data_IF_814997429258
#
_entry.id   IF_814997429258
#
_cell.length_a   1.000
_cell.length_b   1.000
_cell.length_c   1.000
_cell.angle_alpha   90.00
_cell.angle_beta   90.00
_cell.angle_gamma   90.00
#
_symmetry.space_group_name_H-M   'P 1'
#
loop_
_entity.id
_entity.type
_entity.pdbx_description
1 polymer ?
#
# COMPACT_ATOMS: atom_id res chain seq x y z
N UNK A 1 9.15 -27.16 43.28
CA UNK A 1 9.37 -25.58 42.53
C UNK A 1 9.85 -25.83 41.34
N UNK A 2 9.29 -25.16 40.40
CA UNK A 2 8.74 -25.65 39.16
C UNK A 2 9.72 -24.48 38.30
N UNK A 3 10.69 -25.01 37.56
CA UNK A 3 11.71 -23.71 36.98
C UNK A 3 10.86 -23.28 35.71
N UNK A 4 10.58 -21.71 36.09
CA UNK A 4 10.22 -21.05 34.95
C UNK A 4 11.04 -21.32 33.75
N UNK A 5 10.18 -22.13 32.52
CA UNK A 5 10.70 -22.33 31.18
C UNK A 5 11.47 -21.16 30.78
N UNK A 6 12.02 -20.75 30.66
CA UNK A 6 13.36 -19.50 30.30
C UNK A 6 12.52 -19.38 28.48
N UNK A 7 12.09 -20.14 28.22
CA UNK A 7 11.54 -19.89 26.76
C UNK A 7 10.36 -19.04 27.01
N UNK A 8 9.53 -19.82 27.58
CA UNK A 8 8.17 -19.04 27.85
C UNK A 8 8.13 -17.94 28.03
N UNK A 9 9.42 -17.53 28.95
CA UNK A 9 9.17 -15.66 29.38
C UNK A 9 9.86 -14.91 27.92
N UNK A 10 10.83 -15.63 27.14
CA UNK A 10 11.62 -14.96 25.83
C UNK A 10 10.68 -14.92 25.01
N UNK A 11 9.63 -15.75 24.63
CA UNK A 11 8.49 -16.15 23.77
C UNK A 11 7.14 -14.60 24.00
N UNK A 12 7.01 -14.53 25.23
CA UNK A 12 6.50 -13.27 25.82
C UNK A 12 6.74 -12.06 25.40
N UNK A 13 8.05 -11.75 26.13
CA UNK A 13 8.56 -10.46 25.20
C UNK A 13 8.54 -10.30 23.74
N UNK A 14 8.65 -11.54 22.89
CA UNK A 14 8.30 -11.52 21.60
C UNK A 14 7.17 -10.80 21.32
N UNK A 15 6.36 -11.29 21.44
CA UNK A 15 4.85 -11.46 21.56
C UNK A 15 4.23 -10.04 22.22
N UNK A 16 5.23 -9.53 22.97
CA UNK A 16 4.54 -7.91 22.99
C UNK A 16 5.21 -7.13 22.56
N UNK A 17 6.54 -7.50 21.91
CA UNK A 17 7.08 -6.48 20.34
C UNK A 17 6.55 -6.51 19.19
N UNK A 18 6.01 -7.92 19.27
CA UNK A 18 5.13 -7.84 17.80
C UNK A 18 3.97 -7.09 17.96
N UNK A 19 3.08 -6.86 19.14
CA UNK A 19 1.70 -5.98 19.46
C UNK A 19 2.27 -4.59 19.02
N UNK A 20 3.38 -3.78 19.71
CA UNK A 20 3.95 -2.51 18.90
C UNK A 20 4.42 -3.00 17.72
N UNK A 21 5.01 -3.61 17.33
CA UNK A 21 4.96 -4.04 15.85
C UNK A 21 3.56 -3.23 14.84
N UNK A 22 2.41 -4.24 15.28
CA UNK A 22 1.04 -4.23 14.67
C UNK A 22 0.41 -2.75 15.09
N UNK A 23 0.88 -1.97 16.39
CA UNK A 23 0.67 -0.78 16.24
C UNK A 23 1.37 0.10 15.75
N UNK A 24 2.59 0.42 15.28
CA UNK A 24 3.25 1.14 14.22
C UNK A 24 2.58 1.26 12.72
N UNK A 25 2.69 -0.31 12.31
CA UNK A 25 2.75 -0.68 11.18
C UNK A 25 1.01 -0.07 11.03
N UNK A 26 0.07 0.23 11.55
CA UNK A 26 -0.91 0.65 11.82
C UNK A 26 -1.12 2.33 11.65
N UNK A 27 -0.19 2.86 12.86
CA UNK A 27 0.08 4.60 12.48
C UNK A 27 0.72 4.53 11.38
N UNK A 28 1.60 4.05 10.96
CA UNK A 28 2.51 4.60 9.71
C UNK A 28 1.31 4.21 8.45
N UNK A 29 0.04 3.71 8.71
CA UNK A 29 -1.22 3.16 7.25
C UNK A 29 -2.03 4.57 7.62
N UNK A 30 -2.34 4.74 8.82
CA UNK A 30 -2.83 6.22 8.69
C UNK A 30 -2.46 7.21 8.24
N UNK A 31 -0.68 7.97 8.29
CA UNK A 31 0.03 8.42 7.83
C UNK A 31 -0.37 8.18 6.00
N UNK A 32 0.15 6.96 5.93
CA UNK A 32 -0.20 6.70 4.37
C UNK A 32 -1.34 7.22 3.58
N UNK A 33 -2.66 7.06 4.67
CA UNK A 33 -3.90 7.51 4.13
C UNK A 33 -3.85 8.96 3.88
N UNK A 34 -3.07 9.84 4.63
CA UNK A 34 -3.52 11.55 4.71
C UNK A 34 -1.79 11.93 3.52
N UNK A 35 -1.16 10.82 3.25
CA UNK A 35 0.10 11.17 2.19
C UNK A 35 -1.18 11.34 0.73
N UNK A 36 -1.81 10.11 0.88
CA UNK A 36 -2.92 10.12 -0.52
C UNK A 36 -3.89 10.96 -0.24
N UNK A 37 -4.41 11.78 0.50
CA UNK A 37 -5.14 12.99 0.54
C UNK A 37 -4.51 14.13 0.15
N UNK A 38 -3.52 13.81 0.12
CA UNK A 38 -2.16 15.44 0.06
C UNK A 38 -1.74 15.21 -1.57
N UNK A 39 -1.61 13.85 -2.06
CA UNK A 39 -1.29 13.63 -3.16
C UNK A 39 -2.42 14.03 -4.19
N UNK A 40 -3.73 13.89 -3.81
CA UNK A 40 -4.79 13.59 -4.26
C UNK A 40 -5.14 15.06 -4.50
N UNK A 41 -5.17 15.83 -3.30
CA UNK A 41 -5.14 17.33 -3.50
C UNK A 41 -3.95 17.99 -4.85
N UNK A 42 -2.54 17.63 -4.49
CA UNK A 42 -1.85 18.34 -5.45
C UNK A 42 -1.78 17.80 -6.89
N UNK A 43 -2.46 16.74 -7.06
CA UNK A 43 -2.57 15.66 -8.55
C UNK A 43 -1.50 15.03 -8.78
N UNK A 44 -0.72 14.60 -7.81
CA UNK A 44 0.90 13.68 -7.48
C UNK A 44 0.83 12.77 -7.73
N UNK A 45 0.76 11.19 -8.37
CA UNK A 45 1.24 10.58 -8.41
C UNK A 45 1.46 9.59 -7.12
N UNK A 46 0.68 8.35 -7.14
CA UNK A 46 0.45 7.86 -5.52
C UNK A 46 2.54 7.18 -5.95
N UNK A 47 2.40 6.34 -7.01
CA UNK A 47 4.37 5.74 -6.79
C UNK A 47 5.16 6.82 -7.15
N UNK A 48 6.09 6.77 -6.60
CA UNK A 48 7.26 7.90 -6.07
C UNK A 48 8.42 6.79 -6.05
N UNK A 49 9.08 6.65 -7.29
CA UNK A 49 10.08 5.58 -7.25
C UNK A 49 11.43 6.50 -7.07
N UNK A 50 11.85 7.37 -7.15
CA UNK A 50 13.11 7.37 -6.47
C UNK A 50 12.98 8.55 -4.49
N UNK A 51 11.59 8.68 -4.63
CA UNK A 51 11.57 8.74 -2.94
C UNK A 51 11.31 7.73 -2.07
N UNK A 52 10.89 6.63 -3.57
CA UNK A 52 10.93 5.17 -2.35
C UNK A 52 12.03 4.45 -2.37
N UNK A 53 13.51 4.54 -3.37
CA UNK A 53 14.59 4.26 -3.42
C UNK A 53 15.79 4.59 -2.43
N UNK A 54 15.11 6.52 -1.95
CA UNK A 54 16.01 7.22 -1.04
C UNK A 54 15.52 7.34 0.16
N UNK A 55 14.23 6.79 0.82
CA UNK A 55 13.43 5.62 1.66
C UNK A 55 14.00 4.43 2.00
N UNK A 56 14.58 3.29 1.40
CA UNK A 56 15.14 2.22 1.28
C UNK A 56 16.66 2.38 1.99
N UNK A 57 17.06 4.04 0.77
CA UNK A 57 18.82 3.48 1.56
C UNK A 57 18.99 4.29 2.64
N UNK A 58 18.27 4.70 3.00
CA UNK A 58 18.34 5.83 4.25
C UNK A 58 18.29 4.61 5.56
N UNK A 59 16.62 3.48 4.93
CA UNK A 59 16.55 2.97 6.18
C UNK A 59 17.69 1.52 6.25
N UNK A 60 18.54 1.49 4.96
CA UNK A 60 19.55 0.15 5.05
C UNK A 60 20.82 0.71 5.74
N UNK A 61 20.95 1.93 5.50
CA UNK A 61 21.92 2.72 6.44
C UNK A 61 21.85 2.90 7.98
N UNK A 62 20.61 3.03 8.52
CA UNK A 62 20.47 3.13 9.61
C UNK A 62 20.17 1.45 10.39
N UNK A 63 19.73 0.86 9.58
CA UNK A 63 18.95 -0.58 10.21
C UNK A 63 21.23 -1.43 10.57
N UNK A 64 21.87 -0.69 9.27
CA UNK A 64 23.55 -0.99 9.79
C UNK A 64 23.52 -0.99 11.19
N UNK A 65 23.71 0.33 11.57
CA UNK A 65 24.01 0.48 12.72
C UNK A 65 23.46 -0.45 14.53
N UNK A 66 22.10 -1.06 13.35
CA UNK A 66 21.74 -2.01 14.38
C UNK A 66 21.77 -3.70 14.16
N UNK A 67 22.97 -3.60 13.90
CA UNK A 67 23.47 -5.38 12.67
C UNK A 67 22.36 -6.23 12.26
N UNK A 68 21.03 -4.88 11.68
CA UNK A 68 21.07 -5.73 10.87
C UNK A 68 20.88 -5.72 9.82
N UNK A 69 20.07 -6.90 8.45
CA UNK A 69 21.07 -7.34 7.39
C UNK A 69 20.07 -6.31 6.14
N UNK A 70 21.14 -5.88 5.28
CA UNK A 70 20.72 -4.76 4.09
C UNK A 70 19.40 -5.93 3.45
N UNK A 71 19.40 -6.80 2.98
CA UNK A 71 18.70 -7.69 2.29
C UNK A 71 17.32 -8.20 3.24
N UNK A 72 17.42 -8.48 4.57
CA UNK A 72 15.97 -8.56 5.37
C UNK A 72 15.07 -6.93 5.46
N UNK A 73 15.86 -5.75 5.74
CA UNK A 73 15.54 -4.34 5.48
C UNK A 73 14.73 -3.79 4.42
N UNK A 74 15.16 -4.54 3.04
CA UNK A 74 14.65 -4.12 1.94
C UNK A 74 13.73 -5.16 1.46
N UNK A 75 13.39 -6.32 2.32
CA UNK A 75 12.45 -7.28 1.59
C UNK A 75 11.45 -6.40 2.63
N UNK A 76 11.97 -6.32 4.04
CA UNK A 76 10.51 -5.82 4.94
C UNK A 76 9.99 -4.65 4.62
N UNK A 77 10.45 -3.44 3.90
CA UNK A 77 10.39 -2.22 3.56
C UNK A 77 9.15 -1.85 2.79
N UNK A 78 10.27 -2.92 2.28
CA UNK A 78 9.24 -3.24 0.23
C UNK A 78 8.13 -3.59 0.08
N UNK A 79 7.55 -4.32 1.21
CA UNK A 79 6.25 -4.99 1.80
C UNK A 79 5.29 -3.93 2.12
N UNK A 80 6.03 -3.28 3.63
CA UNK A 80 5.48 -2.02 3.85
C UNK A 80 5.09 -0.62 3.12
N UNK A 81 5.92 -0.35 1.86
CA UNK A 81 5.67 0.51 1.15
C UNK A 81 4.56 0.08 0.10
N UNK A 82 4.46 -1.18 -0.59
CA UNK A 82 3.84 -2.02 -1.09
C UNK A 82 2.43 -1.65 -0.72
N UNK A 83 1.60 -1.78 0.77
CA UNK A 83 0.34 -1.73 1.23
C UNK A 83 0.16 -0.43 1.36
N UNK A 84 1.32 0.69 1.48
CA UNK A 84 1.09 2.37 1.59
C UNK A 84 0.78 2.58 0.20
N UNK A 85 1.25 2.13 -1.09
CA UNK A 85 0.97 2.25 -2.53
C UNK A 85 -0.37 1.73 -2.52
N UNK A 86 -0.90 0.56 -2.38
CA UNK A 86 -2.27 -0.23 -2.58
C UNK A 86 -3.23 0.54 -1.40
N UNK A 87 -2.71 0.75 -0.43
CA UNK A 87 -3.31 2.11 0.48
C UNK A 87 -4.27 3.24 0.08
N UNK A 88 -3.15 3.87 -0.80
CA UNK A 88 -3.44 5.55 -1.37
C UNK A 88 -4.26 5.19 -2.93
N UNK A 89 -4.23 3.70 -3.54
CA UNK A 89 -4.65 3.92 -4.88
C UNK A 89 -6.49 3.56 -4.55
N UNK A 90 -6.52 2.19 -3.17
CA UNK A 90 -7.68 2.31 -2.87
C UNK A 90 -8.40 3.64 -2.57
N UNK A 91 -8.43 4.52 -1.97
CA UNK A 91 -8.73 5.69 -1.72
C UNK A 91 -8.77 6.68 -2.95
N UNK A 92 -8.04 6.98 -3.78
CA UNK A 92 -8.06 7.14 -4.99
C UNK A 92 -9.09 7.01 -5.86
N UNK A 93 -9.23 5.71 -5.94
CA UNK A 93 -10.39 4.86 -6.35
C UNK A 93 -11.55 4.69 -6.23
N UNK A 94 -11.80 5.19 -4.63
CA UNK A 94 -12.73 5.43 -4.04
C UNK A 94 -13.81 7.20 -4.15
N UNK A 95 -12.86 7.69 -4.08
CA UNK A 95 -13.19 8.66 -4.62
C UNK A 95 -13.08 9.05 -6.15
N UNK A 96 -12.78 8.78 -6.87
CA UNK A 96 -13.34 8.53 -7.88
C UNK A 96 -14.35 7.98 -8.57
N UNK A 97 -14.83 7.13 -8.04
CA UNK A 97 -16.35 6.38 -7.85
C UNK A 97 -17.45 6.97 -7.19
N UNK A 98 -16.86 7.90 -6.44
CA UNK A 98 -18.09 8.64 -5.49
C UNK A 98 -18.26 10.22 -6.44
N UNK A 99 -17.29 10.27 -7.39
CA UNK A 99 -17.52 11.46 -8.14
C UNK A 99 -18.49 11.37 -9.39
N UNK A 100 -18.42 9.94 -9.53
CA UNK A 100 -19.15 9.52 -10.71
C UNK A 100 -20.60 8.06 -10.45
N UNK A 101 -21.24 8.88 -9.38
CA UNK A 101 -22.13 7.60 -9.19
C UNK A 101 -23.25 7.36 -10.09
N UNK A 102 -23.25 8.42 -10.90
CA UNK A 102 -24.22 7.71 -12.42
C UNK A 102 -23.37 7.35 -13.88
N UNK A 103 -22.10 7.09 -13.63
CA UNK A 103 -21.32 6.54 -14.76
C UNK A 103 -21.71 4.58 -14.62
N UNK A 104 -21.71 4.56 -16.26
CA UNK A 104 -22.08 2.93 -16.11
C UNK A 104 -20.69 2.24 -16.39
N UNK A 105 -20.88 1.14 -15.35
CA UNK A 105 -20.08 0.38 -15.11
C UNK A 105 -19.75 -0.78 -16.22
N UNK A 106 -19.03 -1.67 -16.56
CA UNK A 106 -18.90 -2.56 -17.32
C UNK A 106 -17.53 -3.68 -16.66
N UNK A 107 -17.71 -4.66 -16.83
CA UNK A 107 -16.60 -5.73 -16.16
C UNK A 107 -16.70 -6.88 -17.66
N UNK A 108 -15.34 -6.52 -17.49
CA UNK A 108 -14.71 -7.31 -19.13
C UNK A 108 -13.81 -8.76 -18.29
N UNK A 109 -13.48 -9.80 -19.51
CA UNK A 109 -12.86 -10.61 -19.14
C UNK A 109 -10.90 -10.42 -19.44
N UNK A 110 -10.50 -10.51 -18.72
CA UNK A 110 -8.84 -10.34 -19.04
C UNK A 110 -8.04 -9.62 -18.75
N UNK A 111 -6.93 -8.75 -19.17
CA UNK A 111 -6.18 -7.84 -18.75
C UNK A 111 -6.84 -6.44 -19.40
N UNK A 112 -6.17 -5.06 -18.88
CA UNK A 112 -6.18 -4.00 -19.99
C UNK A 112 -5.29 -4.36 -21.11
N UNK A 113 -6.27 -3.94 -22.02
CA UNK A 113 -5.72 -4.56 -23.74
C UNK A 113 -6.13 -5.63 -23.98
N UNK A 114 -6.99 -6.47 -23.20
CA UNK A 114 -8.04 -7.75 -23.87
C UNK A 114 -9.09 -7.32 -24.74
N UNK A 115 -9.13 -8.31 -25.80
CA UNK A 115 -10.48 -8.16 -27.25
C UNK A 115 -11.24 -7.78 -25.86
N UNK A 116 -11.83 -8.42 -24.87
CA UNK A 116 -12.53 -7.85 -23.93
C UNK A 116 -12.86 -6.55 -23.58
N UNK A 117 -11.95 -6.42 -23.37
CA UNK A 117 -11.63 -4.83 -22.74
C UNK A 117 -11.63 -3.63 -23.85
N UNK A 118 -11.38 -3.73 -24.55
CA UNK A 118 -11.36 -3.06 -26.01
C UNK A 118 -12.88 -2.92 -26.63
N UNK A 119 -13.51 -4.16 -26.98
CA UNK A 119 -15.38 -4.23 -27.10
C UNK A 119 -15.97 -3.74 -26.16
N UNK A 120 -15.59 -3.97 -24.65
CA UNK A 120 -15.66 -2.83 -23.59
C UNK A 120 -16.29 -2.00 -23.89
N UNK A 121 -14.95 -1.22 -24.11
CA UNK A 121 -15.20 0.11 -24.20
C UNK A 121 -15.14 0.81 -25.32
N UNK A 122 -15.52 0.11 -26.20
CA UNK A 122 -16.43 0.76 -27.61
C UNK A 122 -17.72 0.39 -27.91
N UNK A 123 -17.96 -0.07 -27.12
CA UNK A 123 -19.82 -0.61 -26.75
C UNK A 123 -19.76 0.77 -25.85
N UNK A 124 -19.17 0.98 -25.03
CA UNK A 124 -19.09 1.80 -23.89
C UNK A 124 -19.28 3.46 -24.14
N UNK A 125 -18.41 3.52 -25.26
CA UNK A 125 -18.23 5.08 -25.96
C UNK A 125 -19.14 5.46 -26.70
N UNK A 126 -20.35 4.10 -27.71
CA UNK A 126 -21.32 4.15 -28.12
C UNK A 126 -22.89 4.49 -27.82
N UNK A 127 -22.31 3.90 -26.34
CA UNK A 127 -23.82 3.45 -25.65
C UNK A 127 -24.06 4.61 -24.29
N UNK A 128 -22.78 5.03 -23.82
CA UNK A 128 -23.32 5.63 -22.51
C UNK A 128 -22.73 7.44 -22.70
N UNK A 129 -23.41 8.47 -22.23
CA UNK A 129 -22.52 9.75 -22.49
C UNK A 129 -21.10 10.05 -22.11
N UNK A 130 -20.36 10.38 -22.46
CA UNK A 130 -18.78 10.79 -21.80
C UNK A 130 -19.76 11.86 -20.84
N UNK A 131 -19.03 11.52 -19.30
CA UNK A 131 -19.31 12.27 -18.15
C UNK A 131 -18.12 13.42 -18.37
N UNK A 132 -18.49 14.24 -18.55
CA UNK A 132 -17.50 15.39 -18.51
C UNK A 132 -16.94 15.55 -16.96
#
# INVERSE_FOLDING_TARGET
>A
MTSENPLLALREKISALDVKLLALLAERRELAVEVGKAKLLSHRPVRDIDRERDLLDRLIALGKAHHLDAHYITRLFQLIIEDSVLTQQALLQQHLNKINPHSARIAFLGPKGSYSHLAARQYAARHFEPVY
#
